data_IF_629710223943
#
_entry.id   IF_629710223943
#
_cell.length_a   1.000
_cell.length_b   1.000
_cell.length_c   1.000
_cell.angle_alpha   90.00
_cell.angle_beta   90.00
_cell.angle_gamma   90.00
#
_symmetry.space_group_name_H-M   'P 1'
#
loop_
_entity.id
_entity.type
_entity.pdbx_description
1 polymer ?
#
# COMPACT_ATOMS: atom_id res chain seq x y z
N UNK A 1 5.44 2.25 13.81
CA UNK A 1 6.55 2.16 15.07
C UNK A 1 6.77 0.83 15.46
N UNK A 2 5.54 0.20 15.56
CA UNK A 2 6.43 -1.50 16.10
C UNK A 2 6.92 -2.40 14.70
N UNK A 3 6.71 -1.86 13.46
CA UNK A 3 7.30 -2.01 12.14
C UNK A 3 8.80 -1.71 11.87
N UNK A 4 9.03 -0.67 12.81
CA UNK A 4 9.90 0.12 12.53
C UNK A 4 11.42 -0.90 12.34
N UNK A 5 11.86 -1.93 12.80
CA UNK A 5 13.11 -2.47 12.85
C UNK A 5 12.59 -3.99 11.73
N UNK A 6 11.64 -3.97 11.31
CA UNK A 6 11.51 -5.03 10.28
C UNK A 6 10.86 -4.39 8.81
N UNK A 7 10.76 -3.52 8.50
CA UNK A 7 10.62 -2.95 7.13
C UNK A 7 12.13 -2.61 6.60
N UNK A 8 12.33 -2.86 5.17
CA UNK A 8 12.90 -3.40 4.50
C UNK A 8 14.27 -1.74 4.17
N UNK A 9 13.71 -0.98 4.97
CA UNK A 9 14.11 0.95 4.91
C UNK A 9 14.03 1.55 6.15
N UNK A 10 14.95 2.51 6.66
CA UNK A 10 14.40 3.48 7.61
C UNK A 10 13.32 4.24 7.33
N UNK A 11 12.29 4.28 8.19
CA UNK A 11 11.38 5.11 7.89
C UNK A 11 10.95 6.38 9.12
N UNK A 12 11.16 7.50 8.68
CA UNK A 12 10.83 8.93 9.56
C UNK A 12 9.52 8.93 9.83
N UNK A 13 8.68 9.11 9.01
CA UNK A 13 7.28 9.49 8.85
C UNK A 13 6.62 8.87 7.75
N UNK A 14 5.35 8.35 8.42
CA UNK A 14 4.25 8.17 6.88
C UNK A 14 3.04 9.03 7.43
N UNK A 15 2.60 9.73 6.80
CA UNK A 15 1.25 10.51 7.04
C UNK A 15 0.36 9.52 6.54
N UNK A 16 -0.97 9.47 6.56
CA UNK A 16 -1.93 8.11 5.70
C UNK A 16 -3.25 8.91 6.20
N UNK A 17 -4.00 9.41 4.68
CA UNK A 17 -4.98 10.01 5.07
C UNK A 17 -5.94 9.03 4.20
N UNK A 18 -7.08 8.55 5.27
CA UNK A 18 -8.43 7.91 4.15
C UNK A 18 -9.51 8.82 3.26
N UNK A 19 -9.35 8.40 2.13
CA UNK A 19 -10.47 9.93 1.28
C UNK A 19 -11.57 8.27 0.70
N UNK A 20 -12.46 9.39 0.43
CA UNK A 20 -13.65 8.55 -0.42
C UNK A 20 -13.20 7.89 -1.42
N UNK A 21 -14.82 7.86 -2.38
CA UNK A 21 -14.39 7.85 -4.04
C UNK A 21 -13.96 9.17 -4.64
N UNK A 22 -14.77 9.86 -3.86
CA UNK A 22 -14.82 10.78 -5.05
C UNK A 22 -13.25 11.87 -4.55
N UNK A 23 -12.63 12.00 -3.48
CA UNK A 23 -11.54 12.38 -2.77
C UNK A 23 -10.37 11.83 -3.31
N UNK A 24 -10.44 10.58 -4.04
CA UNK A 24 -9.38 9.55 -4.39
C UNK A 24 -9.21 9.86 -6.06
N UNK A 25 -10.83 10.18 -6.65
CA UNK A 25 -10.46 10.43 -7.70
C UNK A 25 -10.13 11.74 -8.00
N UNK A 26 -10.62 12.86 -7.39
CA UNK A 26 -9.90 14.29 -7.70
C UNK A 26 -8.18 14.12 -7.59
N UNK A 27 -7.64 12.94 -6.56
CA UNK A 27 -6.19 13.09 -6.51
C UNK A 27 -5.54 12.43 -7.70
N UNK A 28 -6.27 11.21 -8.28
CA UNK A 28 -5.74 10.15 -9.42
C UNK A 28 -5.90 11.39 -10.44
N UNK A 29 -6.65 11.58 -11.02
CA UNK A 29 -7.17 13.07 -11.89
C UNK A 29 -5.49 13.83 -11.74
N UNK A 30 -5.72 14.49 -10.24
CA UNK A 30 -4.57 15.59 -10.13
C UNK A 30 -3.14 15.43 -10.86
N UNK A 31 -3.25 14.14 -10.40
CA UNK A 31 -1.56 13.62 -9.82
C UNK A 31 -0.92 12.63 -10.83
N UNK A 32 -2.05 11.96 -11.20
CA UNK A 32 -1.39 10.76 -12.37
C UNK A 32 -2.27 10.77 -13.78
N UNK A 33 -3.34 11.87 -14.26
CA UNK A 33 -4.11 12.02 -15.39
C UNK A 33 -5.10 10.92 -15.19
N UNK A 34 -5.48 10.06 -14.43
CA UNK A 34 -5.98 9.19 -14.97
C UNK A 34 -7.33 9.32 -13.39
N UNK A 35 -8.25 8.31 -14.45
CA UNK A 35 -9.90 8.93 -13.96
C UNK A 35 -10.74 7.69 -13.07
N UNK A 36 -10.97 7.87 -12.06
CA UNK A 36 -11.76 7.18 -11.03
C UNK A 36 -11.18 6.68 -9.88
N UNK A 37 -11.34 6.43 -8.86
CA UNK A 37 -10.79 6.17 -7.50
C UNK A 37 -9.56 5.22 -7.67
N UNK A 38 -8.47 5.13 -7.06
CA UNK A 38 -7.57 3.92 -6.67
C UNK A 38 -7.40 3.40 -5.32
N UNK A 39 -6.42 2.35 -4.95
CA UNK A 39 -6.58 2.16 -3.37
C UNK A 39 -5.52 3.05 -3.00
N UNK A 40 -4.09 3.06 -3.56
CA UNK A 40 -3.25 3.75 -2.70
C UNK A 40 -2.58 4.84 -3.67
N UNK A 41 -2.30 6.01 -3.19
CA UNK A 41 -1.56 7.72 -3.80
C UNK A 41 -0.29 7.80 -2.58
N UNK A 42 0.73 7.59 -3.45
CA UNK A 42 2.01 7.74 -2.37
C UNK A 42 2.66 9.24 -2.75
N UNK A 43 3.07 9.69 -1.90
CA UNK A 43 4.08 11.14 -2.11
C UNK A 43 5.12 10.86 -1.46
N UNK A 44 6.75 11.11 -2.12
CA UNK A 44 7.73 10.41 -1.61
C UNK A 44 8.62 12.01 -0.91
N UNK A 45 8.69 12.20 -0.03
CA UNK A 45 9.37 13.65 0.24
C UNK A 45 11.36 13.96 1.21
N UNK A 46 11.52 12.44 0.75
CA UNK A 46 13.04 12.45 1.07
C UNK A 46 13.17 11.12 -0.13
N UNK A 47 14.98 11.46 -0.20
CA UNK A 47 15.60 11.10 -1.33
C UNK A 47 16.89 10.22 -0.43
N UNK A 48 17.69 9.54 -1.78
CA UNK A 48 18.82 8.89 -1.35
C UNK A 48 18.80 7.85 -0.43
N UNK A 49 19.86 8.33 0.51
CA UNK A 49 19.81 7.58 1.92
C UNK A 49 19.19 7.47 2.81
N UNK A 50 18.52 8.85 2.66
CA UNK A 50 17.48 9.82 4.03
C UNK A 50 16.82 9.06 4.60
N UNK A 51 15.87 8.56 5.53
CA UNK A 51 15.12 7.95 6.01
C UNK A 51 13.86 8.03 5.39
N UNK A 52 12.76 7.48 4.89
CA UNK A 52 11.70 7.74 4.13
C UNK A 52 10.84 8.47 4.90
N UNK A 53 10.16 9.59 3.93
CA UNK A 53 9.49 9.90 4.29
C UNK A 53 8.34 10.38 3.38
N UNK A 54 6.91 10.16 4.18
CA UNK A 54 5.61 9.82 2.42
C UNK A 54 4.64 9.74 3.12
N UNK A 55 3.44 10.69 2.31
CA UNK A 55 1.81 10.99 2.71
C UNK A 55 1.17 9.74 1.70
N UNK A 56 0.31 9.17 2.14
CA UNK A 56 -0.49 8.08 1.76
C UNK A 56 -1.86 8.38 1.86
N UNK A 57 -2.38 8.78 0.39
CA UNK A 57 -4.00 8.92 0.23
C UNK A 57 -4.31 7.18 0.22
N UNK A 58 -5.32 6.90 0.85
CA UNK A 58 -5.73 5.75 0.96
C UNK A 58 -7.39 5.49 0.72
N UNK A 59 -7.94 4.60 -0.37
CA UNK A 59 -9.35 4.62 -0.96
C UNK A 59 -10.15 4.03 -0.18
N UNK A 60 -10.64 4.82 1.06
CA UNK A 60 -11.42 3.67 1.79
C UNK A 60 -12.48 3.20 1.08
N UNK A 61 -13.40 3.45 0.35
CA UNK A 61 -14.57 2.91 -0.39
C UNK A 61 -14.01 1.86 -1.39
N UNK A 62 -12.37 2.28 -2.05
CA UNK A 62 -12.01 1.00 -2.74
C UNK A 62 -12.19 -0.13 -2.11
N UNK A 63 -11.09 0.18 -0.43
CA UNK A 63 -11.04 -1.14 0.67
C UNK A 63 -12.18 -1.82 0.79
N UNK A 64 -13.16 -0.71 0.67
CA UNK A 64 -14.51 -1.53 1.20
C UNK A 64 -15.35 -2.92 -0.09
N UNK A 65 -15.00 -2.51 -1.24
CA UNK A 65 -15.20 -3.27 -2.23
C UNK A 65 -14.31 -4.06 -1.91
N UNK A 66 -13.06 -4.06 -2.72
CA UNK A 66 -12.42 -5.37 -2.62
C UNK A 66 -12.21 -5.92 -1.21
N UNK A 67 -12.08 -5.91 -0.15
CA UNK A 67 -12.71 -6.78 0.98
C UNK A 67 -13.65 -7.44 0.73
N UNK A 68 -15.04 -7.15 0.34
CA UNK A 68 -15.93 -7.82 0.05
C UNK A 68 -15.67 -8.63 -1.57
N UNK A 69 -14.93 -8.44 -2.11
CA UNK A 69 -14.51 -9.69 -3.15
C UNK A 69 -13.72 -10.71 -2.82
N UNK A 70 -12.75 -10.22 -2.01
CA UNK A 70 -11.46 -10.83 -1.24
C UNK A 70 -11.96 -12.17 0.13
N UNK A 71 -13.15 -11.39 1.15
CA UNK A 71 -13.72 -12.83 1.94
C UNK A 71 -12.94 -11.80 3.38
N UNK A 72 -12.60 -10.65 3.09
CA UNK A 72 -11.75 -10.35 4.37
C UNK A 72 -11.84 -9.25 5.11
N UNK A 73 -11.52 -8.93 6.17
CA UNK A 73 -12.00 -7.49 6.76
C UNK A 73 -11.38 -6.11 6.44
N UNK A 74 -12.51 -5.37 6.13
CA UNK A 74 -11.78 -4.11 5.65
C UNK A 74 -10.31 -3.26 6.00
N UNK A 75 -10.36 -3.54 7.59
CA UNK A 75 -9.03 -3.36 8.23
C UNK A 75 -7.93 -4.03 6.87
N UNK A 76 -7.88 -5.06 7.09
CA UNK A 76 -7.20 -6.06 6.22
C UNK A 76 -6.26 -5.44 5.22
N UNK A 77 -7.53 -4.55 4.23
CA UNK A 77 -7.13 -4.75 2.94
C UNK A 77 -6.62 -2.68 3.25
N UNK A 78 -7.10 -2.26 3.86
CA UNK A 78 -6.37 -0.83 4.34
C UNK A 78 -5.07 -1.07 4.53
N UNK A 79 -4.72 -1.89 5.50
CA UNK A 79 -3.20 -1.99 5.93
C UNK A 79 -2.38 -3.32 4.71
N UNK A 80 -2.67 -3.10 3.66
CA UNK A 80 -2.63 -3.72 2.37
C UNK A 80 -2.42 -3.04 1.81
N UNK A 81 -2.96 -1.75 1.89
CA UNK A 81 -2.76 -0.43 0.80
C UNK A 81 -1.51 0.52 1.91
N UNK A 82 -1.75 0.14 2.65
CA UNK A 82 -0.62 1.03 3.85
C UNK A 82 0.81 0.66 3.30
N UNK A 83 0.79 -0.97 3.10
CA UNK A 83 2.13 -1.57 3.09
C UNK A 83 2.96 -1.59 1.86
N UNK A 84 1.56 -1.27 0.50
CA UNK A 84 1.78 -1.03 -0.15
C UNK A 84 2.48 0.28 -1.11
N UNK A 85 2.11 1.25 -0.34
CA UNK A 85 2.52 2.27 -0.45
C UNK A 85 3.94 2.58 0.36
N UNK A 86 4.28 2.02 1.37
CA UNK A 86 5.78 1.80 2.23
C UNK A 86 6.54 1.58 1.37
N UNK A 87 6.43 -0.06 0.88
CA UNK A 87 7.17 -0.57 0.35
C UNK A 87 7.59 0.22 -1.16
N UNK A 88 6.65 0.74 -2.00
CA UNK A 88 7.07 1.64 -3.06
C UNK A 88 8.07 2.56 -2.58
N UNK A 89 8.13 3.36 -1.26
CA UNK A 89 9.11 4.23 -0.93
C UNK A 89 10.14 3.66 -0.54
N UNK A 90 10.15 2.14 -0.50
CA UNK A 90 11.72 1.73 0.05
C UNK A 90 11.92 1.12 -1.27
N UNK A 91 11.81 0.91 -2.33
CA UNK A 91 12.37 0.67 -3.31
C UNK A 91 11.93 -0.02 -4.12
N UNK A 92 10.91 -1.05 -3.70
CA UNK A 92 10.07 -1.79 -4.42
C UNK A 92 9.29 -1.74 -5.49
N UNK A 93 8.93 -2.37 -6.75
CA UNK A 93 8.18 -1.85 -7.54
C UNK A 93 7.45 -3.05 -7.98
N UNK A 94 6.77 -2.77 -9.05
CA UNK A 94 5.78 -4.14 -9.46
C UNK A 94 5.15 -3.81 -10.65
N UNK A 95 6.78 -3.10 -11.98
CA UNK A 95 6.46 -3.11 -13.41
C UNK A 95 7.19 -4.47 -13.82
N UNK A 96 7.26 -5.28 -13.55
CA UNK A 96 7.65 -6.61 -14.07
C UNK A 96 7.83 -7.76 -13.10
N UNK A 97 7.21 -9.03 -13.85
CA UNK A 97 6.63 -10.14 -12.82
C UNK A 97 7.70 -10.43 -11.53
N UNK A 98 9.13 -10.54 -11.76
CA UNK A 98 9.84 -10.66 -11.20
C UNK A 98 9.94 -9.51 -9.62
N UNK A 99 10.00 -7.99 -9.84
CA UNK A 99 9.89 -7.08 -9.68
C UNK A 99 8.25 -7.90 -8.40
N UNK A 100 7.05 -7.89 -9.19
CA UNK A 100 5.69 -7.80 -8.20
C UNK A 100 5.90 -9.24 -7.13
N UNK A 101 6.62 -9.83 -7.61
CA UNK A 101 6.81 -11.48 -7.00
C UNK A 101 7.47 -10.89 -5.52
N UNK A 102 8.51 -10.33 -5.82
CA UNK A 102 9.54 -9.66 -4.54
C UNK A 102 8.33 -8.75 -3.59
N UNK A 103 8.06 -7.68 -4.28
CA UNK A 103 7.27 -7.03 -3.64
C UNK A 103 5.89 -7.28 -2.56
N UNK A 104 5.54 -8.59 -3.14
CA UNK A 104 4.10 -9.11 -3.09
C UNK A 104 4.74 -10.13 -1.46
N UNK A 105 6.11 -10.79 -1.82
CA UNK A 105 6.41 -11.64 -0.66
C UNK A 105 6.91 -10.92 0.23
N UNK A 106 7.19 -9.20 0.52
CA UNK A 106 7.71 -8.60 0.99
C UNK A 106 6.32 -7.67 1.68
N UNK A 107 5.07 -7.53 1.27
CA UNK A 107 4.03 -7.47 2.11
C UNK A 107 3.34 -8.25 2.84
N UNK A 108 3.82 -10.05 2.29
CA UNK A 108 2.87 -11.17 2.97
C UNK A 108 3.95 -10.77 4.42
N UNK A 109 4.71 -11.09 4.37
CA UNK A 109 6.27 -11.29 5.01
C UNK A 109 5.49 -10.07 6.41
N UNK A 110 4.99 -8.56 5.97
CA UNK A 110 5.09 -7.89 7.21
C UNK A 110 3.80 -7.90 7.46
N UNK A 111 2.35 -7.98 6.56
CA UNK A 111 1.39 -8.44 7.10
C UNK A 111 1.03 -9.74 7.84
N UNK A 112 2.16 -10.46 8.12
CA UNK A 112 1.84 -11.78 8.54
C UNK A 112 2.47 -11.00 10.27
N UNK A 113 3.11 -10.25 10.25
CA UNK A 113 4.07 -9.76 11.42
C UNK A 113 2.59 -9.07 12.19
N UNK A 114 1.14 -8.48 11.32
CA UNK A 114 1.16 -7.44 12.18
C UNK A 114 -0.52 -8.39 12.77
N UNK A 115 -0.48 -10.14 12.48
CA UNK A 115 -1.47 -10.95 12.33
C UNK A 115 -2.42 -10.84 11.24
N UNK A 116 -1.90 -10.35 9.96
CA UNK A 116 -3.09 -10.49 8.67
C UNK A 116 -2.34 -11.86 7.48
N UNK A 117 -3.46 -12.57 7.52
CA UNK A 117 -3.43 -13.45 6.61
C UNK A 117 -2.45 -12.84 5.18
N UNK A 118 -2.04 -13.63 4.59
CA UNK A 118 -1.27 -13.46 2.96
C UNK A 118 -2.48 -13.40 2.48
N UNK A 119 -2.58 -12.30 1.48
CA UNK A 119 -3.74 -11.55 0.39
C UNK A 119 -3.09 -12.40 -0.90
N UNK A 120 -2.23 -12.06 -1.57
CA UNK A 120 -2.02 -11.93 -2.93
C UNK A 120 -1.48 -13.64 -2.95
N UNK A 121 -0.85 -14.49 -1.95
CA UNK A 121 -1.06 -15.95 -1.75
C UNK A 121 -1.83 -16.89 -1.98
N UNK A 122 -3.18 -16.28 -1.45
CA UNK A 122 -4.70 -16.60 -1.36
C UNK A 122 -5.19 -16.30 -2.90
N UNK A 123 -5.20 -15.03 -2.92
CA UNK A 123 -5.37 -14.80 -4.50
C UNK A 123 -4.63 -15.56 -5.75
N UNK A 124 -3.81 -15.76 -5.63
CA UNK A 124 -2.86 -16.99 -6.57
C UNK A 124 -3.45 -17.97 -6.43
N UNK A 125 -4.37 -18.77 -5.72
CA UNK A 125 -4.47 -19.62 -5.72
C UNK A 125 -5.50 -20.26 -6.54
N UNK A 126 -6.03 -19.09 -6.75
CA UNK A 126 -7.34 -19.12 -7.51
C UNK A 126 -8.07 -18.74 -8.49
#
# INVERSE_FOLDING_TARGET
EQLQGHLPCEVEQINIRLLDDMGMSQLHRQWKGLEGPTDVLSWFHSSGDQPLEADLAVGHEVAVREAALRGHPVRQEILLYIVHGILHGCGFDDLVPEAAARMHAEEDRILALLGVEATYTREASE
#
